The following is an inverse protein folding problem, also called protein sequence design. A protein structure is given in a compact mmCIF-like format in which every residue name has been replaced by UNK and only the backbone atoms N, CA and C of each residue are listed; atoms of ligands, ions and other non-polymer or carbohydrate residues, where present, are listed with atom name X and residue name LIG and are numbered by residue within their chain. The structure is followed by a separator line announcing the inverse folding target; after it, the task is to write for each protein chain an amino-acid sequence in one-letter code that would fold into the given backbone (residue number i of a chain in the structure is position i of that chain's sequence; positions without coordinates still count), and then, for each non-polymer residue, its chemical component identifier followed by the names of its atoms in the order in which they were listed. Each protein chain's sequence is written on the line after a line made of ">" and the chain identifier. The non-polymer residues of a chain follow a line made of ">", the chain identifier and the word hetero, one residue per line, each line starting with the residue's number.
data_IF_792809659368
#
_entry.id   IF_792809659368
#
_cell.length_a   1.000
_cell.length_b   1.000
_cell.length_c   1.000
_cell.angle_alpha   90.00
_cell.angle_beta   90.00
_cell.angle_gamma   90.00
#
_symmetry.space_group_name_H-M   'P 1'
#
loop_
_entity.id
_entity.type
_entity.pdbx_description
1 polymer ?
#
# COMPACT_ATOMS: atom_id res chain seq x y z
N UNK A 1 15.84 4.80 14.65
CA UNK A 1 15.60 5.06 13.51
C UNK A 1 16.29 4.32 12.68
N UNK A 2 15.92 3.45 12.23
CA UNK A 2 16.43 2.37 10.77
C UNK A 2 16.81 3.14 10.00
N UNK A 3 17.43 2.92 8.98
CA UNK A 3 18.26 3.72 7.74
C UNK A 3 16.83 3.33 6.64
N UNK A 4 16.61 4.51 5.27
CA UNK A 4 15.38 4.82 4.79
C UNK A 4 16.03 3.45 3.76
N UNK A 5 16.76 2.45 3.46
CA UNK A 5 17.51 1.56 2.82
C UNK A 5 16.80 0.22 3.83
N UNK A 6 16.62 0.33 5.03
CA UNK A 6 16.21 -0.73 5.69
C UNK A 6 14.37 -0.85 5.94
N UNK A 7 14.15 0.35 6.23
CA UNK A 7 13.01 0.57 5.51
C UNK A 7 11.81 0.39 4.33
N UNK A 8 12.48 1.19 3.46
CA UNK A 8 12.57 0.36 1.62
C UNK A 8 12.22 -1.38 1.77
N UNK A 9 13.34 -1.78 2.49
CA UNK A 9 14.02 -3.62 2.00
C UNK A 9 12.29 -4.09 3.07
N UNK A 10 12.02 -3.50 4.76
CA UNK A 10 10.62 -4.16 5.02
C UNK A 10 9.65 -4.07 4.11
N UNK A 11 9.45 -3.09 3.28
CA UNK A 11 8.62 -2.49 2.84
C UNK A 11 8.05 -3.67 1.62
N UNK A 12 9.08 -3.83 1.05
CA UNK A 12 9.53 -4.76 -0.59
C UNK A 12 9.12 -5.85 0.33
N UNK A 13 9.68 -6.32 1.57
CA UNK A 13 9.08 -7.52 1.76
C UNK A 13 7.81 -8.18 2.21
N UNK A 14 7.30 -7.04 2.72
CA UNK A 14 6.00 -7.32 3.33
C UNK A 14 4.92 -6.96 1.76
N UNK A 15 5.59 -6.28 1.18
CA UNK A 15 4.47 -6.43 -0.17
C UNK A 15 4.56 -7.53 -0.77
N UNK A 16 5.61 -8.54 -0.76
CA UNK A 16 5.89 -9.67 -1.54
C UNK A 16 4.88 -10.32 -0.64
N UNK A 17 4.76 -10.50 0.29
CA UNK A 17 4.20 -11.34 1.48
C UNK A 17 2.73 -11.49 1.39
N UNK A 18 2.51 -10.06 1.06
CA UNK A 18 1.07 -9.12 0.80
C UNK A 18 0.30 -10.20 -0.38
N UNK A 19 1.19 -9.95 -1.94
CA UNK A 19 0.86 -10.27 -2.91
C UNK A 19 0.94 -11.99 -2.90
N UNK A 20 1.69 -12.78 -2.02
CA UNK A 20 1.16 -14.51 -2.28
C UNK A 20 0.40 -14.27 -1.25
N UNK A 21 -0.68 -13.38 -0.54
CA UNK A 21 -2.12 -14.16 0.34
C UNK A 21 -2.88 -13.69 -0.67
N UNK A 22 -3.07 -12.61 -1.86
CA UNK A 22 -4.00 -12.27 -2.38
C UNK A 22 -3.40 -12.57 -4.27
N UNK A 23 -3.48 -13.58 -4.59
CA UNK A 23 -2.33 -14.31 -5.89
C UNK A 23 -3.34 -14.49 -7.32
N UNK A 24 -4.52 -14.11 -6.84
CA UNK A 24 -5.41 -13.18 -8.06
C UNK A 24 -4.82 -11.98 -8.75
N UNK A 25 -4.38 -11.76 -9.55
CA UNK A 25 -4.49 -10.62 -10.67
C UNK A 25 -5.15 -9.20 -10.33
N UNK A 26 -6.65 -9.86 -9.84
CA UNK A 26 -7.63 -9.02 -10.01
C UNK A 26 -7.58 -8.29 -8.36
N UNK A 27 -6.93 -9.22 -7.63
CA UNK A 27 -7.00 -8.66 -6.12
C UNK A 27 -5.86 -7.92 -5.63
N UNK A 28 -4.67 -8.00 -5.85
CA UNK A 28 -4.07 -7.50 -5.91
C UNK A 28 -2.92 -6.16 -7.02
N UNK A 29 -2.61 -5.26 -7.45
CA UNK A 29 -1.96 -4.57 -7.92
C UNK A 29 -1.32 -3.75 -7.88
N UNK A 30 0.19 -2.83 -8.39
CA UNK A 30 1.02 -1.95 -8.05
C UNK A 30 -0.06 -0.88 -8.82
N UNK A 31 0.14 0.36 -7.84
CA UNK A 31 -0.57 1.49 -8.41
C UNK A 31 0.57 2.29 -9.05
N UNK A 32 2.16 2.27 -9.09
CA UNK A 32 3.51 2.57 -9.50
C UNK A 32 4.22 1.57 -10.03
N UNK A 33 4.35 1.14 -10.71
CA UNK A 33 5.35 -0.46 -11.17
C UNK A 33 6.92 0.11 -11.12
N UNK A 34 6.97 1.39 -11.76
CA UNK A 34 8.17 2.69 -11.63
C UNK A 34 8.36 2.85 -10.32
N UNK A 35 7.58 2.86 -9.50
CA UNK A 35 8.38 3.14 -7.95
C UNK A 35 8.79 1.89 -7.68
N UNK A 36 8.48 0.34 -7.68
CA UNK A 36 8.98 -0.48 -6.84
C UNK A 36 9.99 -1.26 -8.13
N UNK A 37 9.91 -0.64 -9.02
CA UNK A 37 11.51 -0.81 -9.76
C UNK A 37 12.58 0.15 -9.00
N UNK A 38 12.47 1.37 -9.09
CA UNK A 38 13.13 2.77 -8.59
C UNK A 38 13.40 1.65 -6.61
N UNK A 39 12.55 1.52 -6.48
CA UNK A 39 12.94 0.98 -4.70
C UNK A 39 13.90 -0.41 -5.11
N UNK A 40 13.66 -1.15 -5.69
CA UNK A 40 14.87 -2.86 -6.06
C UNK A 40 16.11 -2.05 -6.60
N UNK A 41 16.41 -1.07 -7.14
CA UNK A 41 17.29 -0.60 -7.44
C UNK A 41 18.28 0.05 -6.48
N UNK A 42 17.36 0.87 -5.26
CA UNK A 42 17.74 1.39 -4.57
C UNK A 42 18.80 0.71 -3.71
N UNK A 43 17.56 -0.25 -3.62
CA UNK A 43 18.44 -1.44 -2.47
C UNK A 43 19.47 -2.42 -2.86
N UNK A 44 19.35 -2.39 -4.32
CA UNK A 44 20.63 -2.89 -5.26
C UNK A 44 21.82 -1.64 -5.35
N UNK A 45 21.96 -0.70 -4.30
CA UNK A 45 22.90 0.49 -4.95
C UNK A 45 23.34 1.16 -6.36
N UNK A 46 22.58 0.98 -7.42
CA UNK A 46 21.97 0.88 -8.53
C UNK A 46 21.57 2.21 -8.60
N UNK A 47 21.26 3.40 -7.59
CA UNK A 47 20.39 4.62 -7.22
C UNK A 47 20.81 4.88 -6.27
N UNK A 48 20.93 6.15 -5.66
CA UNK A 48 21.88 6.99 -4.11
C UNK A 48 20.59 7.10 -3.98
N UNK A 49 19.47 7.64 -4.62
CA UNK A 49 17.81 7.93 -3.87
C UNK A 49 16.60 7.52 -4.06
N UNK A 50 15.93 7.42 -3.87
CA UNK A 50 14.17 7.27 -4.03
C UNK A 50 13.44 8.82 -3.48
N UNK A 51 12.52 8.81 -4.49
CA UNK A 51 11.53 9.72 -4.58
C UNK A 51 10.31 9.53 -4.75
N UNK A 52 9.77 8.35 -5.02
CA UNK A 52 8.26 7.74 -5.07
C UNK A 52 8.36 7.08 -3.81
N UNK A 53 7.31 6.99 -2.83
CA UNK A 53 6.45 5.73 -2.10
C UNK A 53 6.20 5.01 -2.61
N UNK A 54 6.22 4.02 -2.28
CA UNK A 54 5.37 2.32 -2.84
C UNK A 54 4.17 2.47 -2.70
N UNK A 55 3.46 2.19 -3.18
CA UNK A 55 1.98 2.03 -3.81
C UNK A 55 1.03 1.03 -4.03
N UNK A 56 0.52 0.62 -3.64
CA UNK A 56 -0.06 -0.90 -4.28
C UNK A 56 -1.84 -0.93 -3.70
N UNK A 57 -2.46 -1.45 -4.24
CA UNK A 57 -4.02 -1.98 -4.20
C UNK A 57 -4.12 -2.88 -3.94
N UNK A 58 -5.33 -3.22 -2.97
CA UNK A 58 -6.06 -4.66 -2.35
C UNK A 58 -7.28 -4.44 -2.64
N UNK A 59 -7.90 -5.35 -4.15
CA UNK A 59 -9.33 -5.35 -4.24
C UNK A 59 -9.87 -6.21 -3.38
N UNK A 60 -10.64 -5.83 -2.67
CA UNK A 60 -12.16 -6.92 -1.64
C UNK A 60 -13.35 -7.01 -2.05
N UNK A 61 -13.90 -8.07 -2.51
CA UNK A 61 -15.53 -8.70 -2.61
C UNK A 61 -15.48 -9.34 -1.45
N UNK A 62 -16.34 -7.79 -1.11
CA UNK A 62 -17.61 -7.64 -0.34
C UNK A 62 -18.55 -8.96 -0.35
N UNK A 63 -18.69 -9.81 -0.18
CA UNK A 63 -20.02 -10.88 -0.72
C UNK A 63 -21.31 -11.14 -0.05
N UNK A 64 -21.05 -10.51 1.44
CA UNK A 64 -22.21 -10.04 1.95
C UNK A 64 -23.23 -8.69 1.53
N UNK A 65 -22.33 -7.52 1.10
CA UNK A 65 -23.12 -6.84 0.30
C UNK A 65 -23.13 -6.61 -1.30
N UNK A 66 -22.15 -7.99 -1.57
CA UNK A 66 -22.18 -8.03 -3.16
C UNK A 66 -21.64 -6.73 -3.96
N UNK A 67 -20.24 -6.18 -3.17
CA UNK A 67 -19.92 -5.22 -3.65
C UNK A 67 -18.42 -5.11 -3.78
N UNK A 68 -17.59 -4.17 -4.63
CA UNK A 68 -16.38 -4.58 -4.41
C UNK A 68 -15.92 -3.03 -3.80
N UNK A 69 -14.94 -3.64 -3.61
CA UNK A 69 -14.11 -2.07 -2.97
C UNK A 69 -12.61 -2.16 -3.09
N UNK A 70 -11.68 -0.91 -4.04
CA UNK A 70 -10.42 -1.08 -3.37
C UNK A 70 -10.04 -0.65 -2.41
N UNK A 71 -8.53 -0.89 -1.55
CA UNK A 71 -7.74 -0.35 -1.18
C UNK A 71 -7.06 -0.01 -1.27
N UNK A 72 -6.25 1.55 -1.63
CA UNK A 72 -5.17 2.02 -1.77
C UNK A 72 -4.06 2.04 -0.51
N UNK A 73 -3.03 1.70 -0.65
CA UNK A 73 -1.89 1.87 0.23
C UNK A 73 -0.94 2.20 -0.03
N UNK A 74 -0.14 3.46 0.22
CA UNK A 74 0.76 4.72 0.09
C UNK A 74 1.99 4.37 1.07
N UNK A 75 3.40 3.19 1.29
CA UNK A 75 3.90 3.36 1.98
C UNK A 75 4.84 4.54 1.98
N UNK A 76 4.87 5.24 3.26
CA UNK A 76 6.14 6.76 2.94
C UNK A 76 7.32 6.30 3.39
N UNK A 77 8.24 6.30 2.98
CA UNK A 77 9.56 6.19 3.03
C UNK A 77 10.53 5.68 4.07
N UNK A 78 9.65 6.50 5.46
CA UNK A 78 10.49 6.07 6.67
C UNK A 78 8.84 4.86 7.31
N UNK A 79 8.00 4.01 6.61
CA UNK A 79 7.12 3.58 7.25
C UNK A 79 8.33 1.86 7.05
N UNK A 80 8.15 1.79 8.89
CA UNK A 80 6.91 1.45 9.50
C UNK A 80 7.09 2.50 10.37
N UNK A 81 8.20 3.43 10.69
CA UNK A 81 8.15 4.25 11.43
C UNK A 81 7.20 5.50 11.25
N UNK A 82 6.70 5.68 10.52
CA UNK A 82 5.96 6.69 9.81
C UNK A 82 4.43 5.55 9.42
N UNK A 83 3.26 6.29 9.88
CA UNK A 83 1.87 5.48 9.65
C UNK A 83 1.89 5.65 8.04
N UNK A 84 1.13 4.31 7.59
CA UNK A 84 0.93 3.95 6.24
C UNK A 84 -0.12 4.53 6.06
N UNK A 85 -0.76 6.07 4.83
CA UNK A 85 -1.62 6.39 4.18
C UNK A 85 -2.43 5.02 3.68
N UNK A 86 -3.64 4.78 3.90
CA UNK A 86 -4.54 4.13 3.70
C UNK A 86 -5.78 4.91 2.68
N UNK A 87 -6.34 4.72 1.74
CA UNK A 87 -7.48 5.08 0.97
C UNK A 87 -8.42 4.18 0.40
N UNK A 88 -10.11 4.36 0.79
CA UNK A 88 -10.91 3.68 -0.12
C UNK A 88 -11.49 4.30 -1.31
N UNK A 89 -10.84 3.27 -2.15
CA UNK A 89 -11.45 4.13 -4.10
C UNK A 89 -12.60 3.10 -4.23
N UNK A 90 -13.75 3.65 -4.05
CA UNK A 90 -15.15 3.04 -4.06
C UNK A 90 -16.65 3.99 -4.70
N UNK A 91 -17.32 3.47 -5.54
CA UNK A 91 -18.49 3.69 -5.82
C UNK A 91 -19.16 4.18 -4.66
N UNK A 92 -19.16 4.29 -3.70
CA UNK A 92 -20.10 4.69 -2.93
C UNK A 92 -19.95 6.09 -2.01
N UNK A 93 -21.50 6.40 -1.48
CA UNK A 93 -21.07 7.45 -0.74
C UNK A 93 -20.19 8.60 -0.27
N UNK A 94 -20.14 9.40 -0.65
CA UNK A 94 -18.94 10.48 0.38
C UNK A 94 -19.70 10.08 1.67
N UNK A 95 -20.27 9.62 2.33
CA UNK A 95 -20.21 9.90 3.86
C UNK A 95 -19.91 8.21 3.90
N UNK A 96 -19.62 7.13 3.46
CA UNK A 96 -19.11 6.11 3.45
C UNK A 96 -18.07 6.26 3.52
N UNK A 97 -16.94 6.49 2.66
CA UNK A 97 -15.95 7.14 2.33
C UNK A 97 -15.62 8.27 3.53
N UNK A 98 -15.66 8.80 4.31
CA UNK A 98 -15.52 9.53 5.32
C UNK A 98 -15.98 8.93 6.42
N UNK A 99 -16.59 7.76 6.63
CA UNK A 99 -16.80 7.03 8.15
C UNK A 99 -16.14 6.09 7.81
N UNK A 100 -15.40 5.24 6.71
CA UNK A 100 -14.24 4.44 6.20
C UNK A 100 -13.01 4.94 7.00
N UNK A 101 -12.81 6.43 6.21
CA UNK A 101 -11.55 6.15 6.63
C UNK A 101 -11.44 6.97 7.92
N UNK A 102 -12.41 7.52 8.29
CA UNK A 102 -12.31 7.51 10.69
C UNK A 102 -12.34 6.07 10.99
N UNK A 103 -12.51 5.66 10.47
CA UNK A 103 -12.80 4.39 11.11
C UNK A 103 -11.03 3.16 10.36
N UNK A 104 -10.34 3.45 9.40
CA UNK A 104 -8.98 3.18 9.44
C UNK A 104 -7.91 3.75 10.12
N UNK A 105 -8.41 5.30 10.26
CA UNK A 105 -7.28 5.72 11.41
C UNK A 105 -7.35 5.64 12.66
N UNK A 106 -8.65 5.27 13.09
CA UNK A 106 -8.71 4.50 14.94
C UNK A 106 -8.46 3.12 14.97
N UNK A 107 -8.16 2.71 13.84
CA UNK A 107 -7.79 1.36 13.75
C UNK A 107 -6.44 1.09 13.66
N UNK A 108 -5.22 2.01 13.10
CA UNK A 108 -3.83 2.16 12.77
C UNK A 108 -3.16 3.19 14.36
N UNK A 109 -4.14 3.66 14.55
CA UNK A 109 -3.25 4.37 15.87
C UNK A 109 -3.84 4.24 17.02
#
# INVERSE_FOLDING_TARGET
>A
MNSIRSCIEQQLNEIELLHCCYPSADEFYFDDIEAITEAKEFIGEKRDYLQRNLGFIIKLHLNDINTTVELQFIYPLHYPESPVDVHLRTYLSRECYEKFNESVKSFLN
#
